data_IF_689131195618
#
_entry.id   IF_689131195618
#
_cell.length_a   1.000
_cell.length_b   1.000
_cell.length_c   1.000
_cell.angle_alpha   90.00
_cell.angle_beta   90.00
_cell.angle_gamma   90.00
#
_symmetry.space_group_name_H-M   'P 1'
#
loop_
_entity.id
_entity.type
_entity.pdbx_description
1 polymer ?
#
# COMPACT_ATOMS: atom_id res chain seq x y z
N UNK A 1 -43.01 11.45 23.64
CA UNK A 1 -43.97 12.50 24.07
C UNK A 1 -43.34 14.06 24.64
N UNK A 2 -43.79 14.94 23.86
CA UNK A 2 -42.89 16.18 24.60
C UNK A 2 -43.55 16.54 26.01
N UNK A 3 -42.57 17.14 27.04
CA UNK A 3 -42.99 17.69 28.42
C UNK A 3 -43.57 18.76 28.66
N UNK A 4 -44.33 19.22 29.27
CA UNK A 4 -45.24 20.10 29.25
C UNK A 4 -44.28 21.55 28.98
N UNK A 5 -43.03 21.88 29.41
CA UNK A 5 -42.11 22.48 29.33
C UNK A 5 -41.77 22.70 28.22
N UNK A 6 -41.34 21.49 27.40
CA UNK A 6 -40.48 21.84 26.20
C UNK A 6 -42.10 22.15 25.07
N UNK A 7 -43.41 21.46 25.84
CA UNK A 7 -44.70 22.25 24.58
C UNK A 7 -44.81 23.88 24.87
N UNK A 8 -44.46 24.51 26.33
CA UNK A 8 -44.59 25.41 25.96
C UNK A 8 -43.66 26.64 25.39
N UNK A 9 -42.83 26.00 24.71
CA UNK A 9 -41.87 26.79 23.88
C UNK A 9 -41.71 26.83 22.53
N UNK A 10 -43.11 25.90 22.27
CA UNK A 10 -43.24 26.04 20.77
C UNK A 10 -44.63 26.51 20.42
N UNK A 11 -44.55 27.60 19.44
CA UNK A 11 -45.99 28.21 19.28
C UNK A 11 -46.94 27.55 18.67
N UNK A 12 -48.14 27.76 19.08
CA UNK A 12 -49.00 26.85 18.52
C UNK A 12 -49.29 26.74 17.12
N UNK A 13 -49.10 27.35 16.41
CA UNK A 13 -49.34 27.63 14.88
C UNK A 13 -47.88 26.30 14.10
N UNK A 14 -46.69 26.22 14.89
CA UNK A 14 -45.86 25.07 14.66
C UNK A 14 -46.17 24.00 14.67
N UNK A 15 -46.62 23.91 16.13
CA UNK A 15 -47.34 22.70 16.48
C UNK A 15 -48.40 21.92 15.95
N UNK A 16 -49.24 22.70 15.12
CA UNK A 16 -50.34 22.74 14.50
C UNK A 16 -49.83 22.52 13.33
N UNK A 17 -49.08 23.03 12.88
CA UNK A 17 -48.59 22.55 11.17
C UNK A 17 -47.88 21.31 11.49
N UNK A 18 -47.18 20.92 12.14
CA UNK A 18 -46.29 19.65 12.50
C UNK A 18 -47.13 18.45 12.69
N UNK A 19 -48.29 18.93 13.32
CA UNK A 19 -49.42 17.56 13.66
C UNK A 19 -50.51 17.15 12.37
N UNK A 20 -50.90 18.20 11.34
CA UNK A 20 -51.49 17.48 9.96
C UNK A 20 -50.46 17.70 9.15
N UNK A 21 -49.03 18.09 8.87
CA UNK A 21 -48.17 17.52 7.82
C UNK A 21 -47.95 15.89 7.49
N UNK A 22 -47.93 16.07 6.05
CA UNK A 22 -47.48 14.82 5.56
C UNK A 22 -46.38 14.54 5.55
N UNK A 23 -45.80 13.49 7.12
CA UNK A 23 -44.13 13.30 7.10
C UNK A 23 -43.50 12.34 6.00
N UNK A 24 -44.56 11.94 5.00
CA UNK A 24 -43.50 11.53 4.13
C UNK A 24 -43.07 12.36 3.23
N UNK A 25 -44.00 13.88 3.07
CA UNK A 25 -43.18 14.58 2.18
C UNK A 25 -41.92 15.26 2.66
N UNK A 26 -41.56 14.77 3.44
CA UNK A 26 -40.29 15.48 4.36
C UNK A 26 -39.08 14.91 4.19
N UNK A 27 -38.06 15.56 3.59
CA UNK A 27 -36.99 15.14 3.33
C UNK A 27 -36.29 14.79 5.01
N UNK A 28 -35.64 13.60 5.18
CA UNK A 28 -35.42 13.12 5.92
C UNK A 28 -36.12 12.34 6.68
N UNK A 29 -37.02 11.84 6.45
CA UNK A 29 -38.52 10.90 7.29
C UNK A 29 -38.63 9.97 6.87
N UNK A 30 -38.02 9.55 5.76
CA UNK A 30 -38.72 8.15 4.95
C UNK A 30 -37.53 6.87 6.01
N UNK A 31 -38.14 5.78 5.79
CA UNK A 31 -37.47 4.29 6.08
C UNK A 31 -36.18 4.15 5.73
N UNK A 32 -36.03 4.69 4.15
CA UNK A 32 -34.63 5.03 3.56
C UNK A 32 -33.43 5.71 3.56
N UNK A 33 -33.69 6.11 4.65
CA UNK A 33 -33.26 8.01 5.22
C UNK A 33 -31.78 6.85 5.66
N UNK A 34 -30.40 7.10 4.92
CA UNK A 34 -29.31 6.70 5.40
C UNK A 34 -28.62 6.50 6.79
N UNK A 35 -28.87 7.98 7.71
CA UNK A 35 -28.88 8.38 9.00
C UNK A 35 -29.40 7.18 9.76
N UNK A 36 -30.84 6.72 9.63
CA UNK A 36 -31.77 5.87 10.68
C UNK A 36 -30.77 4.22 10.48
N UNK A 37 -30.91 3.86 9.06
CA UNK A 37 -30.47 2.42 8.99
C UNK A 37 -28.75 2.29 9.38
N UNK A 38 -28.13 3.18 9.66
CA UNK A 38 -26.73 3.32 10.22
C UNK A 38 -26.94 2.89 11.90
N UNK A 39 -27.92 3.74 12.69
CA UNK A 39 -28.13 3.89 14.38
C UNK A 39 -28.65 2.61 14.79
N UNK A 40 -29.58 1.89 14.24
CA UNK A 40 -29.85 0.52 14.19
C UNK A 40 -28.94 -0.31 13.94
N UNK A 41 -28.23 -0.28 13.39
CA UNK A 41 -26.91 -1.36 13.39
C UNK A 41 -25.90 -1.17 14.28
N UNK A 42 -25.20 0.41 14.39
CA UNK A 42 -24.56 0.74 15.61
C UNK A 42 -25.34 0.42 17.65
N UNK A 43 -26.66 0.77 17.31
CA UNK A 43 -27.50 0.19 18.30
C UNK A 43 -27.58 -1.35 18.42
N UNK A 44 -27.83 -2.25 17.47
CA UNK A 44 -27.63 -3.67 17.59
C UNK A 44 -26.18 -3.90 17.96
N UNK A 45 -25.40 -3.36 17.46
CA UNK A 45 -23.81 -3.66 17.95
C UNK A 45 -23.58 -3.25 19.25
N UNK A 46 -23.84 -2.34 20.26
CA UNK A 46 -24.10 -1.49 21.13
C UNK A 46 -24.57 -2.69 21.98
N UNK A 47 -25.76 -3.16 22.06
CA UNK A 47 -26.79 -4.16 23.12
C UNK A 47 -26.10 -5.50 22.56
N UNK A 48 -25.54 -5.98 22.22
CA UNK A 48 -24.95 -7.09 21.53
C UNK A 48 -23.49 -7.16 22.38
N UNK A 49 -24.23 -7.80 23.90
CA UNK A 49 -23.05 -8.00 24.73
C UNK A 49 -21.91 -8.93 24.25
N UNK A 50 -22.32 -10.02 23.69
CA UNK A 50 -21.60 -10.90 22.93
C UNK A 50 -20.45 -11.04 22.25
N UNK A 51 -20.99 -9.66 21.41
CA UNK A 51 -20.46 -9.05 20.27
C UNK A 51 -19.00 -8.14 21.01
N UNK A 52 -19.51 -7.41 22.12
CA UNK A 52 -18.69 -6.72 22.70
C UNK A 52 -17.40 -7.89 23.73
N UNK A 53 -18.00 -9.25 24.18
CA UNK A 53 -17.08 -9.67 24.95
C UNK A 53 -16.21 -10.18 23.84
N UNK A 54 -17.00 -11.26 22.28
CA UNK A 54 -15.60 -11.84 21.95
C UNK A 54 -14.84 -10.64 21.09
N UNK A 55 -15.37 -9.20 20.65
CA UNK A 55 -14.00 -8.49 20.11
C UNK A 55 -12.72 -8.09 21.35
N UNK A 56 -13.52 -8.30 22.75
CA UNK A 56 -12.56 -8.21 23.82
C UNK A 56 -11.56 -9.12 23.92
N UNK A 57 -12.09 -10.44 23.78
CA UNK A 57 -11.33 -11.68 23.61
C UNK A 57 -10.19 -11.48 22.68
N UNK A 58 -10.98 -10.93 21.24
CA UNK A 58 -9.76 -10.68 20.27
C UNK A 58 -9.03 -9.88 20.07
N UNK A 59 -9.28 -8.93 21.00
CA UNK A 59 -8.26 -7.69 21.04
C UNK A 59 -7.35 -8.34 22.14
N UNK A 60 -7.73 -9.31 23.14
CA UNK A 60 -6.38 -9.99 23.97
C UNK A 60 -5.60 -10.76 23.44
N UNK A 61 -6.17 -11.19 22.92
CA UNK A 61 -5.15 -12.56 21.59
C UNK A 61 -4.69 -11.52 20.71
N UNK A 62 -4.95 -10.96 20.27
CA UNK A 62 -3.99 -9.96 19.14
C UNK A 62 -2.95 -9.15 19.58
N UNK A 63 -2.91 -8.39 20.90
CA UNK A 63 -1.92 -8.01 22.03
C UNK A 63 -1.15 -8.63 22.49
N UNK A 64 -1.31 -10.09 22.52
CA UNK A 64 -0.57 -11.25 22.87
C UNK A 64 0.70 -11.12 22.17
N UNK A 65 -0.27 -11.65 20.76
CA UNK A 65 0.80 -11.85 19.08
C UNK A 65 1.48 -10.66 19.16
N UNK A 66 0.79 -9.63 18.98
CA UNK A 66 1.57 -8.45 18.75
C UNK A 66 3.36 -8.00 19.85
N UNK A 67 2.88 -8.13 21.12
CA UNK A 67 4.10 -8.50 21.71
C UNK A 67 5.26 -9.63 21.81
N UNK A 68 4.81 -10.68 21.46
CA UNK A 68 5.30 -11.97 20.89
C UNK A 68 6.55 -11.49 19.40
N UNK A 69 5.51 -10.70 18.74
CA UNK A 69 6.29 -10.44 17.31
C UNK A 69 7.33 -9.19 17.57
N UNK A 70 7.05 -8.24 18.40
CA UNK A 70 8.08 -7.24 18.58
C UNK A 70 9.40 -7.37 19.03
N UNK A 71 9.74 -8.72 19.84
CA UNK A 71 10.79 -9.03 20.44
C UNK A 71 11.75 -10.52 19.98
N UNK A 72 10.68 -10.08 18.70
CA UNK A 72 10.96 -11.76 17.65
C UNK A 72 12.15 -10.83 16.97
N UNK A 73 13.51 -12.25 17.18
CA UNK A 73 14.89 -12.22 16.26
C UNK A 73 14.77 -12.21 15.04
N UNK A 74 14.70 -11.27 13.85
CA UNK A 74 14.71 -11.55 12.53
C UNK A 74 13.05 -11.04 11.86
N UNK A 75 12.47 -10.34 12.76
CA UNK A 75 10.66 -9.80 12.11
C UNK A 75 10.84 -9.19 11.12
N UNK A 76 12.36 -8.56 10.41
CA UNK A 76 11.96 -7.70 9.53
C UNK A 76 12.31 -8.79 8.05
N UNK A 77 12.99 -9.86 8.39
CA UNK A 77 13.42 -11.24 7.39
C UNK A 77 11.76 -11.87 7.44
N UNK A 78 10.84 -12.00 8.37
CA UNK A 78 9.91 -12.83 8.55
C UNK A 78 9.11 -11.84 7.53
N UNK A 79 8.94 -11.00 7.76
CA UNK A 79 8.04 -9.71 7.39
C UNK A 79 8.13 -9.48 5.71
N UNK A 80 9.46 -9.67 5.36
CA UNK A 80 9.84 -9.20 3.76
C UNK A 80 9.46 -10.50 3.05
N UNK A 81 9.63 -11.49 3.75
CA UNK A 81 9.16 -13.49 2.89
C UNK A 81 7.48 -13.24 3.25
N UNK A 82 6.83 -12.38 3.98
CA UNK A 82 5.28 -12.49 3.83
C UNK A 82 5.23 -11.72 3.33
N UNK A 83 6.04 -10.54 2.60
CA UNK A 83 5.17 -9.12 1.81
C UNK A 83 4.34 -9.51 1.18
N UNK A 84 4.22 -10.22 0.32
CA UNK A 84 2.90 -10.95 -0.92
C UNK A 84 1.39 -11.21 0.25
N UNK A 85 1.48 -12.02 1.13
CA UNK A 85 0.48 -12.57 2.11
C UNK A 85 -0.08 -10.61 3.00
N UNK A 86 0.78 -9.99 3.28
CA UNK A 86 0.49 -8.48 3.89
C UNK A 86 0.00 -7.03 2.83
N UNK A 87 0.38 -7.28 1.36
CA UNK A 87 -0.26 -6.96 0.68
C UNK A 87 -1.62 -7.36 -0.04
N UNK A 88 -1.99 -8.40 0.16
CA UNK A 88 -3.34 -9.03 0.48
C UNK A 88 -3.97 -8.49 1.38
N UNK A 89 -3.66 -8.85 2.43
CA UNK A 89 -4.74 -9.07 3.93
C UNK A 89 -4.75 -6.87 4.11
N UNK A 90 -3.70 -6.18 3.25
CA UNK A 90 -3.90 -4.62 3.35
C UNK A 90 -4.81 -4.46 2.56
N UNK A 91 -4.76 -5.14 1.23
CA UNK A 91 -5.95 -4.71 -0.10
C UNK A 91 -7.29 -4.93 0.54
N UNK A 92 -7.50 -6.23 1.06
CA UNK A 92 -8.90 -6.82 1.51
C UNK A 92 -9.67 -5.87 2.52
N UNK A 93 -8.82 -5.20 3.68
CA UNK A 93 -9.22 -4.64 4.48
C UNK A 93 -9.59 -2.97 4.36
N UNK A 94 -8.68 -2.49 3.49
CA UNK A 94 -8.60 -1.03 3.54
C UNK A 94 -10.04 -0.76 3.13
N UNK A 95 -10.64 -1.33 2.02
CA UNK A 95 -12.34 -0.64 2.01
C UNK A 95 -13.10 -0.65 3.19
N UNK A 96 -12.63 -1.35 4.14
CA UNK A 96 -13.72 -1.06 5.01
C UNK A 96 -12.92 -0.35 6.83
N UNK A 97 -11.39 0.14 6.69
CA UNK A 97 -11.13 0.63 8.19
C UNK A 97 -10.12 1.93 7.50
N UNK A 98 -10.46 1.97 5.92
CA UNK A 98 -9.25 3.10 5.34
C UNK A 98 -7.46 2.40 5.57
N UNK A 99 -7.20 2.67 4.56
CA UNK A 99 -5.24 2.21 4.27
C UNK A 99 -4.82 2.49 5.30
N UNK A 100 -4.90 3.83 5.73
CA UNK A 100 -3.73 3.74 7.12
C UNK A 100 -4.01 2.95 8.27
N UNK A 101 -5.13 2.91 8.80
CA UNK A 101 -5.75 2.06 10.14
C UNK A 101 -5.32 0.62 9.38
N UNK A 102 -5.42 -0.19 7.96
CA UNK A 102 -4.73 -1.30 7.44
C UNK A 102 -3.16 -1.84 7.66
N UNK A 103 -2.62 -0.20 7.40
CA UNK A 103 -1.25 -0.61 7.50
C UNK A 103 -0.70 -0.63 9.03
N UNK A 104 -1.51 -0.09 9.64
CA UNK A 104 -0.86 0.26 11.54
C UNK A 104 -1.34 -0.84 11.86
N UNK A 105 -2.22 -1.68 11.50
CA UNK A 105 -2.71 -3.33 12.05
C UNK A 105 -1.70 -3.84 11.93
N UNK A 106 -0.93 -4.29 10.73
CA UNK A 106 -0.03 -5.11 9.85
C UNK A 106 1.65 -4.48 9.82
N UNK A 107 1.31 -3.54 11.09
CA UNK A 107 2.72 -2.76 11.79
C UNK A 107 3.63 -2.43 10.63
N UNK A 108 3.06 -1.78 8.99
CA UNK A 108 4.09 -1.64 8.20
C UNK A 108 3.33 -0.03 8.03
N UNK A 109 4.65 0.78 7.17
CA UNK A 109 4.23 2.55 6.99
C UNK A 109 2.99 2.16 5.04
N UNK A 110 2.26 2.90 4.90
CA UNK A 110 1.63 3.20 3.87
C UNK A 110 2.23 3.11 2.12
N UNK A 111 3.89 3.79 2.56
CA UNK A 111 5.18 4.13 1.42
C UNK A 111 5.35 2.40 1.17
N UNK A 112 5.90 1.57 2.69
CA UNK A 112 5.87 0.24 2.55
C UNK A 112 5.34 -0.68 1.44
N UNK A 113 4.04 -0.24 2.24
CA UNK A 113 2.55 -1.06 1.31
C UNK A 113 2.41 -1.04 -0.18
N UNK A 114 2.66 0.62 -0.33
CA UNK A 114 3.12 1.21 -1.85
C UNK A 114 4.07 0.28 -2.58
N UNK A 115 5.32 0.66 -2.18
CA UNK A 115 6.62 -0.43 -2.18
C UNK A 115 6.14 -1.31 -2.67
N UNK A 116 5.89 -2.37 -1.89
CA UNK A 116 5.45 -4.06 -2.42
C UNK A 116 4.32 -4.21 -2.96
N UNK A 117 3.24 -3.08 -3.17
CA UNK A 117 1.99 -3.41 -4.14
C UNK A 117 2.41 -3.21 -5.35
N UNK A 118 3.58 -2.23 -5.65
CA UNK A 118 4.01 -2.09 -7.10
C UNK A 118 5.52 -2.32 -7.25
N UNK A 119 5.71 -3.63 -6.35
CA UNK A 119 6.88 -4.22 -6.94
C UNK A 119 6.74 -5.43 -8.52
N UNK A 120 7.24 -4.79 -9.27
CA UNK A 120 7.05 -5.45 -10.60
C UNK A 120 8.85 -6.15 -11.03
N UNK A 121 8.78 -7.52 -11.26
CA UNK A 121 9.88 -7.99 -11.32
C UNK A 121 9.89 -8.53 -13.29
N UNK A 122 10.92 -7.92 -13.28
CA UNK A 122 11.22 -7.74 -14.66
C UNK A 122 12.21 -9.43 -15.10
N UNK A 123 11.84 -10.17 -15.53
CA UNK A 123 12.94 -11.42 -15.66
C UNK A 123 13.42 -11.00 -16.88
N UNK A 124 13.53 -10.39 -18.06
CA UNK A 124 14.15 -10.24 -18.75
C UNK A 124 15.36 -9.45 -18.10
N UNK A 125 15.66 -8.66 -17.08
CA UNK A 125 16.55 -8.08 -16.91
C UNK A 125 17.47 -8.88 -15.72
N UNK A 126 18.73 -8.97 -15.44
CA UNK A 126 19.64 -9.83 -14.82
C UNK A 126 19.49 -9.61 -13.34
N UNK A 127 18.89 -7.90 -13.49
CA UNK A 127 19.46 -7.66 -12.02
C UNK A 127 17.29 -7.97 -11.42
N UNK A 128 16.46 -7.87 -11.54
CA UNK A 128 15.07 -7.90 -11.86
C UNK A 128 14.03 -6.58 -11.98
N UNK A 129 14.96 -6.08 -12.22
CA UNK A 129 14.70 -4.77 -12.30
C UNK A 129 14.02 -3.55 -13.85
N UNK A 130 12.57 -3.37 -13.86
CA UNK A 130 11.99 -3.17 -14.63
C UNK A 130 12.41 -1.82 -15.68
N UNK A 131 12.99 -1.70 -17.05
CA UNK A 131 13.74 -0.75 -17.63
C UNK A 131 12.88 0.38 -17.92
N UNK A 132 11.47 0.10 -17.62
CA UNK A 132 10.02 1.40 -17.96
C UNK A 132 10.03 1.90 -16.72
N UNK A 133 10.44 1.24 -15.43
CA UNK A 133 10.52 1.83 -14.41
C UNK A 133 12.04 2.55 -13.68
N UNK A 134 13.27 1.74 -14.61
CA UNK A 134 14.35 2.44 -14.44
C UNK A 134 15.32 3.02 -15.37
N UNK A 135 14.96 4.11 -16.26
CA UNK A 135 15.40 4.19 -17.27
C UNK A 135 16.76 4.55 -17.40
N UNK A 136 17.54 4.50 -17.02
CA UNK A 136 19.53 4.83 -16.32
C UNK A 136 19.40 3.48 -16.49
N UNK A 137 19.32 1.99 -16.96
CA UNK A 137 19.51 0.85 -17.51
C UNK A 137 20.64 0.78 -18.74
N UNK A 138 21.57 -0.39 -18.74
CA UNK A 138 21.91 -0.41 -19.74
C UNK A 138 20.86 -1.57 -20.43
N UNK A 139 20.96 -1.77 -21.37
CA UNK A 139 19.96 -2.39 -22.31
C UNK A 139 20.99 -4.28 -22.41
N UNK A 140 20.16 -5.25 -22.19
CA UNK A 140 20.45 -6.71 -23.11
C UNK A 140 21.95 -6.57 -24.32
N UNK A 141 21.36 -5.78 -25.13
CA UNK A 141 22.34 -5.01 -26.39
C UNK A 141 23.67 -4.29 -26.01
N UNK A 142 23.77 -3.94 -25.26
CA UNK A 142 24.55 -2.95 -24.75
C UNK A 142 25.74 -3.42 -23.61
N UNK A 143 24.84 -4.55 -22.50
CA UNK A 143 25.40 -5.68 -21.91
C UNK A 143 26.43 -6.22 -22.49
N UNK A 144 25.87 -6.98 -23.83
CA UNK A 144 26.58 -7.86 -24.58
C UNK A 144 27.57 -7.30 -25.65
N UNK A 145 27.27 -5.95 -25.81
CA UNK A 145 28.33 -5.51 -26.14
C UNK A 145 29.55 -5.04 -25.40
N UNK A 146 29.77 -4.73 -24.09
CA UNK A 146 30.75 -4.28 -23.49
C UNK A 146 31.14 -5.66 -23.05
N UNK A 147 30.73 -6.52 -23.34
CA UNK A 147 31.18 -8.16 -22.61
C UNK A 147 32.35 -8.87 -23.69
N UNK A 148 31.80 -8.31 -25.01
CA UNK A 148 32.13 -8.47 -25.81
C UNK A 148 33.50 -7.84 -26.43
N UNK A 149 33.49 -6.79 -25.83
CA UNK A 149 34.58 -5.68 -26.15
C UNK A 149 35.63 -5.99 -24.39
N UNK A 150 35.17 -6.73 -23.82
CA UNK A 150 36.17 -7.05 -22.66
C UNK A 150 36.88 -8.22 -22.75
N UNK A 151 36.13 -9.16 -23.38
CA UNK A 151 36.88 -10.93 -23.84
C UNK A 151 37.79 -10.57 -24.68
N UNK A 152 37.52 -9.14 -25.81
CA UNK A 152 38.57 -8.91 -26.63
C UNK A 152 39.88 -9.65 -26.75
N UNK A 153 40.67 -10.74 -27.29
CA UNK A 153 42.41 -10.81 -26.77
C UNK A 153 43.17 -9.91 -27.15
N UNK A 154 43.15 -8.68 -28.36
CA UNK A 154 43.83 -8.00 -28.54
C UNK A 154 43.35 -6.48 -27.37
N UNK A 155 42.08 -6.72 -27.18
CA UNK A 155 42.15 -5.28 -25.60
C UNK A 155 42.25 -5.91 -24.22
N UNK A 156 43.07 -6.99 -24.09
CA UNK A 156 42.92 -7.82 -22.40
C UNK A 156 43.92 -7.23 -21.69
N UNK A 157 45.06 -6.32 -22.03
CA UNK A 157 46.11 -6.15 -21.39
C UNK A 157 45.29 -4.01 -21.82
N UNK A 158 44.91 -3.82 -22.13
CA UNK A 158 44.33 -2.43 -22.65
C UNK A 158 43.74 -1.99 -20.85
N UNK A 159 43.68 -0.73 -20.44
CA UNK A 159 43.17 -0.19 -19.26
C UNK A 159 41.71 0.47 -19.57
N UNK A 160 40.84 -0.07 -19.10
CA UNK A 160 39.36 -0.19 -19.38
C UNK A 160 38.68 0.71 -19.68
N UNK A 161 39.41 1.96 -19.31
CA UNK A 161 39.23 3.77 -20.37
C UNK A 161 39.65 3.60 -21.47
N UNK A 162 40.81 2.93 -22.02
CA UNK A 162 41.28 3.04 -23.43
C UNK A 162 39.92 2.07 -23.92
N UNK A 163 39.44 1.05 -23.88
CA UNK A 163 38.69 -0.09 -24.13
C UNK A 163 37.29 0.66 -24.06
N UNK A 164 36.91 1.65 -23.25
CA UNK A 164 35.84 2.25 -23.31
C UNK A 164 36.19 3.17 -24.55
N UNK A 165 36.71 4.20 -24.93
CA UNK A 165 36.90 5.00 -25.77
C UNK A 165 37.40 4.43 -27.10
N UNK A 166 37.54 3.02 -27.47
CA UNK A 166 37.75 2.34 -27.88
C UNK A 166 36.41 1.98 -28.77
N UNK A 167 35.51 1.25 -28.05
CA UNK A 167 33.97 1.16 -27.90
C UNK A 167 33.71 2.06 -28.59
N UNK A 168 33.52 3.18 -28.37
CA UNK A 168 32.86 4.84 -28.60
C UNK A 168 33.28 5.01 -29.92
N UNK A 169 34.41 4.80 -30.30
CA UNK A 169 35.12 5.29 -31.31
C UNK A 169 34.21 4.54 -32.87
N UNK A 170 34.33 3.65 -32.10
CA UNK A 170 33.39 1.87 -32.69
C UNK A 170 32.30 2.28 -33.20
N UNK A 171 31.51 3.20 -32.07
CA UNK A 171 30.03 3.71 -32.26
C UNK A 171 29.06 2.26 -32.02
N UNK A 172 30.05 1.71 -30.89
CA UNK A 172 28.99 0.66 -30.85
C UNK A 172 27.81 0.32 -29.33
N UNK A 173 28.47 1.39 -28.59
CA UNK A 173 27.43 1.28 -27.44
C UNK A 173 27.73 2.86 -26.73
N UNK A 174 26.55 4.12 -26.42
CA UNK A 174 26.84 5.06 -25.79
C UNK A 174 26.23 5.22 -24.06
N UNK A 175 27.65 5.30 -23.44
CA UNK A 175 27.22 5.47 -21.96
C UNK A 175 28.01 5.91 -21.60
N UNK A 176 27.79 6.61 -20.58
CA UNK A 176 28.93 7.29 -19.43
C UNK A 176 29.94 6.30 -19.32
N UNK A 177 31.09 6.71 -18.74
CA UNK A 177 32.50 6.41 -18.15
C UNK A 177 31.93 5.92 -17.13
N UNK A 178 31.37 6.48 -15.95
CA UNK A 178 30.90 6.22 -14.85
C UNK A 178 30.15 4.69 -14.70
N UNK A 179 29.14 4.28 -15.74
CA UNK A 179 28.57 3.51 -16.51
C UNK A 179 29.10 2.24 -16.38
N UNK A 180 30.21 2.09 -17.12
CA UNK A 180 30.99 1.66 -17.97
C UNK A 180 31.54 0.40 -16.57
N UNK A 181 32.21 1.37 -15.65
CA UNK A 181 33.37 0.86 -14.56
C UNK A 181 32.06 -0.03 -13.91
N UNK A 182 30.63 0.85 -13.29
CA UNK A 182 30.16 0.11 -12.67
C UNK A 182 29.62 -1.73 -13.11
N UNK A 183 29.63 -1.66 -14.65
CA UNK A 183 29.32 -2.58 -14.95
C UNK A 183 30.56 -3.84 -14.99
N UNK A 184 31.77 -3.59 -15.19
CA UNK A 184 32.76 -4.46 -14.77
C UNK A 184 32.67 -5.03 -13.18
N UNK A 185 32.40 -3.91 -12.61
CA UNK A 185 32.19 -4.17 -11.27
C UNK A 185 31.06 -5.62 -10.45
N UNK A 186 30.46 -5.96 -11.45
CA UNK A 186 28.93 -6.44 -11.50
C UNK A 186 29.33 -7.42 -12.01
N UNK A 187 30.47 -8.25 -12.50
CA UNK A 187 30.74 -9.58 -12.98
C UNK A 187 30.07 -9.70 -14.78
N UNK A 188 30.31 -8.98 -15.73
CA UNK A 188 30.12 -8.98 -16.79
C UNK A 188 31.63 -9.39 -17.48
#
# INVERSE_FOLDING_TARGET
MLSKQERSRIPDSTFSDWKKRNLSLVVGFTEDDPVHFKDDVYRKISESKAFKKTLSALLVVFQFYFSLTENMRGKRRIWNEQKKNIVSIVSRISPLIGLKAACKLLKISTQRFYRWKNEVHCFTSTFNLCRKLHPKQLTSKEQTIIAKYLKKPELQHWPLRSVFYQMLNDSKAFLNLSTFYTTRMLGL
#
